data_IF_343498492850
#
_entry.id   IF_343498492850
#
_cell.length_a   1.000
_cell.length_b   1.000
_cell.length_c   1.000
_cell.angle_alpha   90.00
_cell.angle_beta   90.00
_cell.angle_gamma   90.00
#
_symmetry.space_group_name_H-M   'P 1'
#
loop_
_entity.id
_entity.type
_entity.pdbx_description
1 polymer ?
#
# COMPACT_ATOMS: atom_id res chain seq x y z
N UNK A 1 -16.27 -17.42 6.18
CA UNK A 1 -15.79 -16.92 4.66
C UNK A 1 -14.95 -15.79 5.21
N UNK A 2 -13.43 -16.31 5.29
CA UNK A 2 -12.42 -15.30 5.75
C UNK A 2 -11.80 -14.60 4.50
N UNK A 3 -12.87 -13.06 4.45
CA UNK A 3 -11.33 -12.05 3.60
C UNK A 3 -11.18 -12.65 2.13
N UNK A 4 -12.19 -11.97 1.18
CA UNK A 4 -11.62 -12.35 -0.31
C UNK A 4 -10.70 -11.23 -0.46
N UNK A 5 -9.86 -11.09 -1.30
CA UNK A 5 -8.93 -9.89 -1.50
C UNK A 5 -9.39 -9.40 -3.31
N UNK A 6 -10.27 -9.77 -3.85
CA UNK A 6 -11.21 -8.96 -4.67
C UNK A 6 -12.84 -9.75 -4.72
N UNK A 7 -13.27 -8.57 -5.44
CA UNK A 7 -14.94 -9.43 -5.16
C UNK A 7 -15.14 -10.14 -7.04
N UNK A 8 -15.10 -11.76 -6.68
CA UNK A 8 -15.36 -12.76 -7.95
C UNK A 8 -16.23 -12.26 -8.74
N UNK A 9 -17.15 -12.09 -8.82
CA UNK A 9 -17.58 -10.92 -10.39
C UNK A 9 -18.28 -9.88 -10.35
N UNK A 10 -17.48 -8.58 -9.32
CA UNK A 10 -17.92 -7.45 -9.38
C UNK A 10 -17.19 -6.35 -10.41
N UNK A 11 -17.60 -5.85 -11.03
CA UNK A 11 -17.06 -5.01 -12.18
C UNK A 11 -16.94 -3.41 -11.53
N UNK A 12 -15.55 -3.09 -11.92
CA UNK A 12 -14.78 -1.49 -11.72
C UNK A 12 -15.50 -0.68 -11.81
N UNK A 13 -15.79 -0.70 -13.10
CA UNK A 13 -16.66 0.27 -13.76
C UNK A 13 -18.35 0.82 -13.48
N UNK A 14 -18.61 -0.29 -13.01
CA UNK A 14 -20.07 0.37 -12.18
C UNK A 14 -19.91 0.65 -10.69
N UNK A 15 -19.02 0.84 -10.34
CA UNK A 15 -18.81 0.93 -8.83
C UNK A 15 -18.47 2.37 -8.75
N UNK A 16 -19.70 3.45 -7.77
CA UNK A 16 -18.75 4.66 -7.52
C UNK A 16 -17.82 4.62 -6.34
N UNK A 17 -17.17 5.72 -6.98
CA UNK A 17 -16.07 6.40 -6.29
C UNK A 17 -16.34 6.81 -4.97
N UNK A 18 -15.99 6.70 -3.93
CA UNK A 18 -15.96 7.38 -2.82
C UNK A 18 -16.18 8.70 -3.01
N UNK A 19 -16.99 9.59 -2.32
CA UNK A 19 -17.34 10.74 -2.25
C UNK A 19 -15.98 11.54 -1.17
N UNK A 20 -14.58 11.41 -1.41
CA UNK A 20 -14.07 11.99 -0.45
C UNK A 20 -12.25 12.51 -1.58
N UNK A 21 -12.39 13.69 -1.24
CA UNK A 21 -11.05 14.59 -2.15
C UNK A 21 -9.84 13.77 -2.83
N UNK A 22 -9.20 12.52 -1.41
CA UNK A 22 -8.27 12.10 -1.87
C UNK A 22 -8.74 11.00 -2.53
N UNK A 23 -9.63 10.67 -3.13
CA UNK A 23 -9.43 9.47 -4.31
C UNK A 23 -10.16 10.11 -5.12
N UNK A 24 -10.74 10.77 -5.45
CA UNK A 24 -10.45 11.91 -6.72
C UNK A 24 -9.29 12.39 -7.18
N UNK A 25 -8.17 12.69 -6.12
CA UNK A 25 -7.02 13.12 -6.37
C UNK A 25 -6.36 11.99 -6.97
N UNK A 26 -6.21 10.29 -6.25
CA UNK A 26 -5.84 9.23 -6.52
C UNK A 26 -6.86 8.81 -8.15
N UNK A 27 -7.70 9.00 -8.52
CA UNK A 27 -8.21 8.71 -9.86
C UNK A 27 -7.70 9.82 -10.50
N UNK A 28 -7.65 10.85 -10.65
CA UNK A 28 -7.09 12.39 -11.54
C UNK A 28 -5.42 11.64 -11.78
N UNK A 29 -5.04 11.67 -10.92
CA UNK A 29 -3.78 11.37 -10.85
C UNK A 29 -3.34 10.19 -11.55
N UNK A 30 -3.94 9.12 -11.61
CA UNK A 30 -3.39 7.42 -11.75
C UNK A 30 -4.32 7.28 -12.68
N UNK A 31 -6.10 7.55 -13.36
CA UNK A 31 -6.15 7.39 -14.12
C UNK A 31 -6.89 6.12 -14.39
N UNK A 32 -6.66 5.47 -15.47
CA UNK A 32 -6.84 3.92 -15.77
C UNK A 32 -6.53 2.85 -14.71
N UNK A 33 -5.49 3.11 -13.75
CA UNK A 33 -5.09 2.22 -12.55
C UNK A 33 -5.81 2.19 -11.83
N UNK A 34 -5.94 3.38 -11.40
CA UNK A 34 -6.92 3.49 -10.19
C UNK A 34 -8.64 3.35 -10.26
N UNK A 35 -9.05 3.84 -11.66
CA UNK A 35 -10.51 2.86 -11.33
C UNK A 35 -10.85 1.56 -11.42
N UNK A 36 -9.36 1.03 -11.46
CA UNK A 36 -9.89 -0.72 -11.17
C UNK A 36 -9.47 -1.20 -9.79
N UNK A 37 -9.19 -0.32 -9.03
CA UNK A 37 -8.53 -0.63 -7.96
C UNK A 37 -10.34 -1.31 -6.82
N UNK A 38 -11.09 -2.21 -7.16
CA UNK A 38 -11.88 -2.78 -6.54
C UNK A 38 -11.14 -3.82 -6.10
N UNK A 39 -9.97 -3.77 -4.48
CA UNK A 39 -9.53 -4.99 -4.27
C UNK A 39 -9.49 -4.64 -2.56
N UNK A 40 -9.70 -6.06 -1.58
CA UNK A 40 -9.64 -5.49 -0.53
C UNK A 40 -8.42 -6.12 0.19
N UNK A 41 -8.24 -5.87 1.34
CA UNK A 41 -6.41 -5.77 1.95
C UNK A 41 -6.92 -5.96 3.60
N UNK A 42 -6.22 -6.94 4.11
CA UNK A 42 -5.61 -6.75 5.74
C UNK A 42 -3.97 -5.72 5.91
N UNK A 43 -4.21 -4.64 6.62
CA UNK A 43 -3.41 -4.08 6.86
C UNK A 43 -2.98 -4.62 8.15
N UNK A 44 -1.23 -5.01 8.72
CA UNK A 44 -0.74 -5.20 9.67
C UNK A 44 -0.16 -3.33 10.17
N UNK A 45 0.22 -3.30 11.23
CA UNK A 45 0.67 -2.17 11.76
C UNK A 45 1.70 -3.02 12.96
N UNK A 46 2.60 -2.35 12.87
CA UNK A 46 3.78 -2.14 13.70
C UNK A 46 4.48 -1.25 14.35
N UNK A 47 4.20 -0.98 15.53
CA UNK A 47 5.15 0.21 15.93
C UNK A 47 6.50 0.16 16.34
N UNK A 48 7.28 0.86 16.30
CA UNK A 48 8.99 0.38 16.00
C UNK A 48 9.19 2.06 16.82
N UNK A 49 9.53 1.98 17.40
CA UNK A 49 10.09 3.27 18.13
C UNK A 49 10.96 3.74 17.61
N UNK A 50 12.12 3.65 16.69
CA UNK A 50 13.19 4.70 15.72
C UNK A 50 13.11 4.09 14.47
N UNK A 51 13.56 5.25 13.69
CA UNK A 51 13.72 5.61 12.49
C UNK A 51 14.98 4.38 12.04
N UNK A 52 15.42 4.16 12.51
CA UNK A 52 17.10 3.73 12.00
C UNK A 52 16.75 1.87 12.12
N UNK A 53 15.86 1.29 13.05
CA UNK A 53 15.42 0.17 13.77
C UNK A 53 14.21 -0.25 13.02
N UNK A 54 12.92 1.24 12.64
CA UNK A 54 11.99 0.50 11.61
C UNK A 54 12.96 -0.07 10.01
N UNK A 55 13.75 0.97 9.66
CA UNK A 55 14.58 0.75 8.27
C UNK A 55 15.22 -0.59 8.10
N UNK A 56 15.69 -1.34 9.28
CA UNK A 56 16.17 -2.74 9.73
C UNK A 56 15.09 -3.96 9.55
N UNK A 57 14.22 -3.64 10.29
CA UNK A 57 13.02 -4.20 10.50
C UNK A 57 13.10 -4.68 9.10
N UNK A 58 12.30 -3.19 8.40
CA UNK A 58 11.86 -2.91 7.18
C UNK A 58 12.46 -3.90 5.88
N UNK A 59 13.70 -3.75 5.60
CA UNK A 59 14.52 -4.55 5.47
C UNK A 59 14.11 -6.11 5.28
N UNK A 60 14.52 -6.56 6.52
CA UNK A 60 14.12 -8.36 7.12
C UNK A 60 12.98 -8.54 6.54
N UNK A 61 11.64 -7.86 7.11
CA UNK A 61 10.21 -8.28 6.76
C UNK A 61 10.07 -8.36 5.07
N UNK A 62 11.12 -7.49 4.35
CA UNK A 62 10.27 -7.68 3.02
C UNK A 62 11.35 -8.98 2.13
N UNK A 63 12.48 -9.50 2.79
CA UNK A 63 12.39 -11.00 2.32
C UNK A 63 11.14 -12.27 2.65
N UNK A 64 10.29 -11.74 3.51
CA UNK A 64 9.50 -12.65 4.25
C UNK A 64 7.87 -12.34 3.04
N UNK A 65 8.33 -11.05 2.33
CA UNK A 65 7.09 -11.15 1.40
C UNK A 65 6.21 -12.13 0.56
N UNK A 66 6.94 -12.52 -0.33
CA UNK A 66 6.55 -13.93 -0.89
C UNK A 66 5.63 -14.48 0.01
N UNK A 67 6.32 -15.15 1.42
CA UNK A 67 5.28 -15.86 1.73
C UNK A 67 4.44 -15.61 2.83
N UNK A 68 4.46 -14.46 3.06
CA UNK A 68 3.09 -13.70 3.63
C UNK A 68 1.93 -13.56 2.65
N UNK A 69 2.44 -13.16 1.06
CA UNK A 69 1.68 -13.41 -0.08
C UNK A 69 1.10 -14.56 -0.07
N UNK A 70 1.58 -15.82 -0.15
CA UNK A 70 1.33 -17.01 -0.25
C UNK A 70 0.47 -17.71 0.62
N UNK A 71 0.72 -17.34 2.08
CA UNK A 71 -0.32 -17.68 2.80
C UNK A 71 -1.60 -17.08 2.94
N UNK A 72 -1.63 -15.44 2.45
CA UNK A 72 -2.77 -14.66 2.39
C UNK A 72 -3.35 -14.58 1.06
N UNK A 73 -3.17 -15.59 0.19
CA UNK A 73 -3.76 -15.45 -1.27
C UNK A 73 -5.21 -16.16 -1.04
N UNK A 74 -6.10 -15.29 -1.88
CA UNK A 74 -6.93 -15.41 -1.59
C UNK A 74 -8.23 -14.41 -2.29
N UNK A 75 -7.53 -14.38 -3.86
CA UNK A 75 -8.07 -13.70 -5.21
C UNK A 75 -8.40 -14.56 -6.26
N UNK A 76 -8.55 -15.74 -6.38
CA UNK A 76 -8.74 -16.02 -8.05
C UNK A 76 -9.18 -15.71 -8.63
N UNK A 77 -9.91 -15.14 -8.51
CA UNK A 77 -10.79 -14.52 -9.83
C UNK A 77 -11.14 -13.17 -9.37
N UNK A 78 -11.36 -12.69 -10.86
CA UNK A 78 -11.66 -11.30 -11.10
C UNK A 78 -12.76 -10.78 -12.25
N UNK A 79 -13.74 -10.11 -11.85
CA UNK A 79 -15.03 -9.49 -12.74
C UNK A 79 -15.70 -10.56 -13.37
N UNK A 80 -15.75 -11.99 -12.76
CA UNK A 80 -16.26 -13.30 -13.68
C UNK A 80 -15.47 -14.32 -13.74
N UNK A 81 -14.12 -13.86 -13.88
CA UNK A 81 -13.31 -14.54 -14.62
C UNK A 81 -12.34 -15.60 -13.39
N UNK A 82 -12.05 -16.54 -13.83
CA UNK A 82 -10.62 -17.48 -13.35
C UNK A 82 -9.62 -16.69 -13.88
N UNK A 83 -8.55 -16.24 -13.04
CA UNK A 83 -7.36 -15.44 -13.01
C UNK A 83 -5.71 -15.93 -13.72
N UNK A 84 -6.30 -17.79 -13.22
CA UNK A 84 -5.33 -18.62 -13.26
C UNK A 84 -3.88 -18.23 -12.00
N UNK A 85 -4.75 -17.42 -10.80
CA UNK A 85 -3.30 -16.59 -10.00
C UNK A 85 -3.98 -17.27 -8.72
N UNK A 86 -3.60 -17.57 -7.71
CA UNK A 86 -4.23 -17.86 -6.16
C UNK A 86 -4.35 -16.42 -5.73
N UNK A 87 -3.56 -15.30 -6.41
CA UNK A 87 -4.17 -13.93 -5.47
C UNK A 87 -3.51 -13.11 -6.73
N UNK A 88 -4.76 -12.33 -7.34
CA UNK A 88 -4.76 -11.32 -8.50
C UNK A 88 -4.52 -9.81 -8.14
N UNK A 89 -5.24 -9.64 -6.88
CA UNK A 89 -4.88 -8.62 -6.36
C UNK A 89 -3.90 -8.07 -6.77
N UNK A 90 -2.60 -8.54 -6.10
CA UNK A 90 -0.99 -8.23 -5.98
C UNK A 90 -1.42 -7.55 -7.34
N UNK A 91 -1.31 -8.30 -8.46
CA UNK A 91 -1.28 -7.69 -9.73
C UNK A 91 -1.81 -6.72 -10.15
N UNK A 92 -3.53 -6.22 -9.49
CA UNK A 92 -3.93 -4.98 -10.00
C UNK A 92 -3.43 -4.12 -8.87
N UNK A 93 -3.17 -4.28 -7.65
CA UNK A 93 -2.45 -3.34 -7.39
C UNK A 93 -1.06 -2.57 -7.57
N UNK A 94 -0.29 -3.47 -8.30
CA UNK A 94 1.29 -3.23 -8.75
C UNK A 94 1.14 -2.84 -10.00
N UNK A 95 -0.12 -2.24 -10.94
CA UNK A 95 -0.55 -1.18 -11.66
C UNK A 95 0.05 0.22 -11.13
N UNK A 96 0.03 0.09 -10.11
CA UNK A 96 -0.05 1.81 -9.59
C UNK A 96 1.17 2.08 -9.58
N UNK A 97 1.80 3.31 -10.07
CA UNK A 97 3.18 3.81 -10.26
C UNK A 97 3.85 4.17 -9.32
N UNK A 98 3.46 3.87 -7.78
CA UNK A 98 4.22 3.48 -6.59
C UNK A 98 4.08 2.69 -5.59
N UNK A 99 2.98 1.98 -6.03
CA UNK A 99 3.17 0.21 -5.61
C UNK A 99 3.92 -0.26 -6.42
N UNK A 100 4.44 -1.49 -5.93
CA UNK A 100 5.59 -2.62 -5.66
C UNK A 100 6.22 -3.25 -4.63
N UNK A 101 7.29 -3.66 -5.12
CA UNK A 101 8.36 -3.94 -4.02
C UNK A 101 8.69 -2.96 -3.53
N UNK A 102 9.67 -2.89 -2.12
CA UNK A 102 10.00 -1.51 -1.52
C UNK A 102 11.75 -1.94 -1.78
N UNK A 103 12.20 -0.62 -1.82
CA UNK A 103 13.39 -0.60 -2.44
C UNK A 103 14.46 -0.95 -0.96
N UNK A 104 15.41 -1.61 -0.77
CA UNK A 104 16.01 -1.58 0.48
C UNK A 104 17.19 -1.24 0.68
N UNK A 105 17.06 -0.04 1.59
CA UNK A 105 17.73 1.54 2.05
C UNK A 105 18.50 1.24 3.20
N UNK A 106 19.62 1.58 3.40
CA UNK A 106 20.72 1.30 3.99
C UNK A 106 20.53 1.62 5.57
N UNK A 107 19.84 2.80 5.61
CA UNK A 107 19.34 3.67 6.82
C UNK A 107 18.28 4.63 6.52
N UNK A 108 17.77 5.42 8.17
CA UNK A 108 16.88 6.15 7.95
C UNK A 108 17.24 7.23 7.06
N UNK A 109 18.23 7.78 7.29
CA UNK A 109 18.80 8.93 6.25
C UNK A 109 18.38 8.96 4.86
N UNK A 110 18.71 7.66 4.11
CA UNK A 110 18.47 7.60 3.08
C UNK A 110 17.01 7.09 2.67
N UNK A 111 16.10 6.38 3.42
CA UNK A 111 14.83 6.56 3.60
C UNK A 111 13.87 8.47 3.26
N UNK A 112 14.84 9.21 4.24
CA UNK A 112 14.59 10.43 4.24
C UNK A 112 14.57 11.33 2.87
N UNK A 113 15.99 10.98 2.12
CA UNK A 113 16.10 11.41 1.69
C UNK A 113 15.96 11.00 -0.34
N UNK A 114 15.16 9.79 0.06
CA UNK A 114 14.15 8.82 -1.07
C UNK A 114 12.66 9.68 -1.19
N UNK A 115 11.94 10.14 0.04
CA UNK A 115 11.02 10.62 0.01
C UNK A 115 11.26 11.99 -0.28
N UNK A 116 12.18 12.78 -0.21
CA UNK A 116 12.34 14.27 -0.08
C UNK A 116 12.86 14.19 -1.82
N UNK A 117 13.25 13.62 -2.69
CA UNK A 117 13.69 13.39 -4.16
C UNK A 117 11.99 13.08 -4.64
N UNK A 118 11.46 12.10 -4.28
CA UNK A 118 10.01 11.44 -4.46
C UNK A 118 9.32 12.49 -4.73
N UNK A 119 9.54 13.68 -3.38
CA UNK A 119 8.49 14.60 -3.19
C UNK A 119 8.40 15.96 -4.31
N UNK A 120 10.39 16.06 -4.22
CA UNK A 120 10.61 17.42 -5.01
C UNK A 120 10.37 17.07 -6.45
N UNK A 121 10.36 15.72 -7.36
CA UNK A 121 10.25 15.27 -8.80
C UNK A 121 8.30 15.41 -8.43
N UNK A 122 7.80 15.66 -8.04
CA UNK A 122 6.07 15.86 -8.03
C UNK A 122 5.73 14.42 -8.47
N UNK A 123 6.58 13.39 -7.54
CA UNK A 123 6.37 11.98 -8.25
C UNK A 123 4.91 11.40 -6.84
N UNK A 124 5.18 12.11 -5.74
CA UNK A 124 4.09 12.34 -5.11
C UNK A 124 3.95 13.43 -3.82
N UNK A 125 2.73 13.38 -3.72
CA UNK A 125 2.45 15.02 -2.35
C UNK A 125 2.76 14.39 -0.85
N UNK A 126 2.59 13.20 -0.95
CA UNK A 126 3.19 12.81 0.72
C UNK A 126 3.33 10.79 0.92
N UNK A 127 3.93 10.92 1.60
CA UNK A 127 4.84 9.56 1.97
C UNK A 127 3.17 8.81 1.92
N UNK A 128 2.18 9.00 2.15
CA UNK A 128 0.88 8.19 2.43
C UNK A 128 0.72 8.32 0.55
N UNK A 129 1.31 8.04 0.36
CA UNK A 129 1.12 7.99 -1.67
C UNK A 129 1.87 6.65 -2.16
N UNK A 130 2.69 6.66 -1.08
CA UNK A 130 3.68 5.18 -1.22
C UNK A 130 2.71 3.77 -1.10
N UNK A 131 2.35 3.31 -2.30
CA UNK A 131 2.00 1.73 -2.13
C UNK A 131 2.50 0.33 -2.14
N UNK A 132 3.70 0.65 -1.33
CA UNK A 132 4.61 -0.64 -1.38
C UNK A 132 3.89 -1.91 -0.87
N UNK A 133 4.17 -2.95 -0.77
CA UNK A 133 3.79 -4.30 -0.06
C UNK A 133 3.77 -4.44 1.17
N UNK A 134 5.36 -3.24 1.53
CA UNK A 134 5.41 -2.96 3.14
C UNK A 134 5.81 -1.99 3.20
N UNK A 135 5.44 -0.82 4.00
CA UNK A 135 5.38 0.82 3.78
C UNK A 135 5.61 1.30 5.21
N UNK A 136 6.66 2.30 4.90
CA UNK A 136 6.86 2.96 6.64
C UNK A 136 5.85 4.07 6.57
N UNK A 137 4.96 4.09 7.64
CA UNK A 137 5.16 5.38 7.97
C UNK A 137 5.20 5.89 8.98
N UNK A 138 5.47 7.62 8.96
CA UNK A 138 5.88 8.55 9.53
C UNK A 138 4.85 9.01 10.62
N UNK A 139 5.25 8.89 11.72
CA UNK A 139 3.61 9.92 12.27
C UNK A 139 3.33 10.68 12.59
N UNK A 140 2.21 11.50 12.35
CA UNK A 140 1.43 12.81 12.35
C UNK A 140 1.69 13.29 13.51
N UNK A 141 2.53 12.78 14.64
CA UNK A 141 2.61 14.27 15.91
C UNK A 141 4.01 14.77 15.48
N UNK A 142 3.72 16.01 15.77
CA UNK A 142 5.39 16.31 15.99
C UNK A 142 5.47 16.32 17.65
N UNK A 143 6.60 14.75 17.62
CA UNK A 143 7.52 14.46 18.82
C UNK A 143 8.47 15.35 18.35
N UNK A 144 8.92 16.58 19.66
CA UNK A 144 9.90 16.86 20.13
C UNK A 144 10.60 15.70 20.85
N UNK A 145 11.65 15.10 20.62
CA UNK A 145 12.02 13.56 20.79
C UNK A 145 11.43 12.60 20.20
N UNK A 146 12.72 11.75 19.68
CA UNK A 146 12.55 10.52 18.75
C UNK A 146 12.16 9.14 19.25
N UNK A 147 10.52 9.79 19.45
CA UNK A 147 9.76 8.02 19.56
C UNK A 147 8.55 7.97 18.27
N UNK A 148 8.70 7.59 17.75
CA UNK A 148 7.44 7.15 16.99
C UNK A 148 6.78 6.15 17.40
N UNK A 149 5.83 6.66 17.70
CA UNK A 149 4.93 5.66 18.32
C UNK A 149 2.98 6.65 17.73
N UNK A 150 2.36 5.41 16.99
CA UNK A 150 0.98 6.64 16.88
C UNK A 150 0.25 5.58 15.87
N UNK A 151 -0.56 4.83 16.14
CA UNK A 151 -1.26 3.66 15.92
C UNK A 151 -2.77 4.78 15.55
N UNK A 152 -3.07 4.01 14.32
CA UNK A 152 -4.48 4.59 13.85
C UNK A 152 -4.90 3.79 12.66
N UNK A 153 -6.19 2.58 13.38
CA UNK A 153 -6.62 2.14 12.54
C UNK A 153 -7.34 2.89 10.56
N UNK A 154 -6.63 2.69 9.71
CA UNK A 154 -7.51 3.02 8.62
C UNK A 154 -7.66 2.03 7.61
N UNK A 155 -8.97 1.53 7.68
CA UNK A 155 -9.61 0.39 7.27
C UNK A 155 -9.64 1.07 5.04
N UNK A 156 -8.43 1.00 4.49
CA UNK A 156 -8.64 1.17 3.37
C UNK A 156 -9.33 0.09 2.43
N UNK A 157 -10.55 -0.13 2.65
CA UNK A 157 -11.25 -0.34 1.79
C UNK A 157 -11.69 1.36 0.77
N UNK A 158 -11.43 0.91 -0.64
CA UNK A 158 -11.42 1.26 -1.42
C UNK A 158 -13.04 0.30 -1.84
N UNK A 159 -13.95 0.64 -2.08
CA UNK A 159 -15.12 0.02 -2.63
C UNK A 159 -15.13 1.16 -3.75
#
# INVERSE_FOLDING_TARGET
MACVGTHPFSRWAEQDITQKERYHLLVNRCQWPARRLMIFGLHVHVGIASGEKATATFNSLSTYIPHLLALSASSPYFKGEETGLASCRVKIFESLPTAGLPYRLLNWAEFQRLMITLVNARAIESVREIWWACARTPSSAPSRSGSATGCRRSTTSLP
#
